data_IF_827620193309
#
_entry.id   IF_827620193309
#
_cell.length_a   1.000
_cell.length_b   1.000
_cell.length_c   1.000
_cell.angle_alpha   90.00
_cell.angle_beta   90.00
_cell.angle_gamma   90.00
#
_symmetry.space_group_name_H-M   'P 1'
#
loop_
_entity.id
_entity.type
_entity.pdbx_description
1 polymer ?
#
# COMPACT_ATOMS: atom_id res chain seq x y z
N UNK A 1 -14.70 4.37 1.41
CA UNK A 1 -14.47 2.86 1.63
C UNK A 1 -12.82 2.85 0.53
N UNK A 2 -11.94 2.92 2.06
CA UNK A 2 -10.52 2.35 1.29
C UNK A 2 -10.73 1.08 0.42
N UNK A 3 -10.48 0.65 -0.58
CA UNK A 3 -10.62 -0.76 -1.20
C UNK A 3 -8.90 -0.34 -2.03
N UNK A 4 -8.89 -1.74 -2.58
CA UNK A 4 -7.68 -2.43 -3.05
C UNK A 4 -6.84 -1.71 -4.22
N UNK A 5 -6.13 -2.08 -4.55
CA UNK A 5 -5.29 -1.01 -5.65
C UNK A 5 -6.37 -1.44 -7.51
N UNK A 6 -6.58 -2.65 -7.32
CA UNK A 6 -7.27 -3.09 -7.96
C UNK A 6 -8.67 -2.29 -9.00
N UNK A 7 -9.17 -1.91 -7.80
CA UNK A 7 -10.64 -1.11 -7.22
C UNK A 7 -10.51 0.43 -8.18
N UNK A 8 -9.70 1.01 -7.05
CA UNK A 8 -9.62 2.31 -7.14
C UNK A 8 -8.66 3.27 -8.30
N UNK A 9 -7.65 2.28 -9.16
CA UNK A 9 -7.24 2.64 -10.34
C UNK A 9 -7.44 2.06 -11.67
N UNK A 10 -8.85 1.73 -11.23
CA UNK A 10 -9.09 1.34 -12.59
C UNK A 10 -8.16 0.03 -13.29
N UNK A 11 -7.74 -0.76 -12.24
CA UNK A 11 -6.98 -1.98 -12.61
C UNK A 11 -7.52 -2.99 -13.04
N UNK A 12 -8.88 -3.09 -12.52
CA UNK A 12 -9.99 -4.00 -12.97
C UNK A 12 -10.09 -4.15 -14.40
N UNK A 13 -10.31 -3.20 -15.17
CA UNK A 13 -10.90 -2.99 -16.01
C UNK A 13 -9.89 -3.40 -17.10
N UNK A 14 -10.60 -3.91 -18.42
CA UNK A 14 -9.58 -4.57 -19.66
C UNK A 14 -8.76 -2.94 -20.30
N UNK A 15 -7.80 -3.35 -20.34
CA UNK A 15 -6.75 -1.75 -21.39
C UNK A 15 -6.56 -2.27 -22.63
N UNK A 16 -6.75 -2.28 -23.09
CA UNK A 16 -6.57 -2.66 -24.68
C UNK A 16 -5.38 -2.91 -25.46
N UNK A 17 -4.60 -2.28 -24.52
CA UNK A 17 -2.67 -1.53 -24.87
C UNK A 17 -2.32 -1.37 -23.99
N UNK A 18 -1.16 -2.43 -24.07
CA UNK A 18 -0.22 -2.78 -22.94
C UNK A 18 0.59 -1.47 -22.58
N UNK A 19 1.03 -0.70 -23.39
CA UNK A 19 1.60 0.25 -23.09
C UNK A 19 1.24 1.23 -21.91
N UNK A 20 -0.37 1.40 -22.16
CA UNK A 20 -1.94 2.24 -21.79
C UNK A 20 -1.36 1.28 -20.28
N UNK A 21 -1.71 0.41 -20.50
CA UNK A 21 -1.93 -0.20 -19.13
C UNK A 21 -0.47 -0.38 -18.23
N UNK A 22 0.81 -0.64 -18.60
CA UNK A 22 1.75 -0.24 -18.17
C UNK A 22 1.99 1.11 -17.17
N UNK A 23 1.68 2.44 -17.86
CA UNK A 23 1.41 3.59 -17.44
C UNK A 23 0.41 4.06 -16.19
N UNK A 24 -0.69 3.18 -16.71
CA UNK A 24 -1.68 2.73 -15.50
C UNK A 24 -1.23 2.70 -14.21
N UNK A 25 -0.42 1.32 -14.01
CA UNK A 25 0.13 0.15 -12.98
C UNK A 25 1.22 1.39 -12.39
N UNK A 26 2.19 2.14 -13.18
CA UNK A 26 3.03 2.58 -12.77
C UNK A 26 2.57 4.38 -11.81
N UNK A 27 1.78 4.72 -12.44
CA UNK A 27 0.66 5.60 -11.65
C UNK A 27 0.39 4.84 -10.54
N UNK A 28 -0.49 3.90 -10.24
CA UNK A 28 -1.25 3.65 -8.97
C UNK A 28 -0.29 3.47 -7.89
N UNK A 29 0.80 2.64 -8.56
CA UNK A 29 2.21 2.18 -7.36
C UNK A 29 2.56 3.29 -6.94
N UNK A 30 2.85 4.44 -7.86
CA UNK A 30 3.41 5.40 -7.28
C UNK A 30 2.60 6.63 -5.91
N UNK A 31 1.34 6.31 -6.62
CA UNK A 31 0.28 6.79 -5.50
C UNK A 31 -0.06 6.18 -4.47
N UNK A 32 -0.04 5.01 -4.34
CA UNK A 32 -0.33 4.07 -3.27
C UNK A 32 0.75 4.03 -2.50
N UNK A 33 2.20 3.95 -3.08
CA UNK A 33 3.18 4.03 -2.16
C UNK A 33 3.44 5.53 -1.50
N UNK A 34 3.57 6.42 -2.03
CA UNK A 34 3.70 7.61 -1.57
C UNK A 34 2.54 8.71 -1.07
N UNK A 35 1.51 8.50 -1.70
CA UNK A 35 0.49 9.43 -1.62
C UNK A 35 -0.28 8.88 -0.37
N UNK A 36 -0.64 7.33 -0.38
CA UNK A 36 -1.86 6.77 0.34
C UNK A 36 -1.17 6.76 1.79
N UNK A 37 -1.79 6.97 2.85
CA UNK A 37 -2.04 6.44 4.18
C UNK A 37 -2.74 5.61 4.16
N UNK A 38 -1.97 4.70 5.46
CA UNK A 38 -2.74 3.67 5.83
C UNK A 38 -3.10 4.06 7.31
N UNK A 39 -3.91 3.28 7.91
CA UNK A 39 -4.72 3.25 9.27
C UNK A 39 -3.90 2.24 9.92
N UNK A 40 -3.73 1.11 9.62
CA UNK A 40 -2.54 -0.18 10.13
C UNK A 40 -0.99 0.60 10.07
N UNK A 41 -0.71 1.94 9.43
CA UNK A 41 0.51 1.88 9.31
C UNK A 41 0.82 3.59 10.40
N UNK A 42 -0.61 3.89 11.27
CA UNK A 42 -0.95 5.02 11.70
C UNK A 42 -0.71 6.21 10.87
N UNK A 43 -1.42 5.95 9.83
CA UNK A 43 -1.67 6.86 8.82
C UNK A 43 -0.13 7.29 8.20
N UNK A 44 0.59 6.48 8.13
CA UNK A 44 2.21 6.85 7.52
C UNK A 44 1.66 5.97 6.07
N UNK A 45 2.13 6.81 5.14
CA UNK A 45 2.90 6.13 3.58
C UNK A 45 3.54 4.71 3.66
N UNK A 46 3.52 3.43 2.90
CA UNK A 46 4.39 2.48 2.76
C UNK A 46 5.79 2.90 2.42
N UNK A 47 5.88 4.20 1.00
CA UNK A 47 7.36 4.35 1.47
C UNK A 47 7.98 5.15 2.15
N UNK A 48 7.07 5.84 3.77
CA UNK A 48 7.74 6.36 4.61
C UNK A 48 8.29 5.41 5.22
N UNK A 49 7.56 3.88 5.66
CA UNK A 49 7.57 3.06 6.75
C UNK A 49 8.90 2.61 6.08
N UNK A 50 8.98 2.04 4.81
CA UNK A 50 9.85 1.33 3.95
C UNK A 50 11.50 2.08 4.73
N UNK A 51 11.60 3.40 4.19
CA UNK A 51 12.91 4.16 4.93
C UNK A 51 12.73 4.49 6.20
N UNK A 52 12.23 4.48 7.28
CA UNK A 52 12.28 4.20 8.19
C UNK A 52 12.16 2.57 8.77
N UNK A 53 12.98 1.96 9.24
CA UNK A 53 13.19 0.80 9.90
C UNK A 53 12.36 0.60 11.67
N UNK A 54 12.21 -0.36 11.51
CA UNK A 54 11.22 -0.52 13.47
C UNK A 54 10.06 0.56 13.80
N UNK A 55 9.01 0.25 12.54
CA UNK A 55 7.90 0.89 12.52
C UNK A 55 7.11 0.12 13.31
N UNK A 56 6.38 0.57 14.93
CA UNK A 56 4.87 0.21 15.46
C UNK A 56 3.70 0.00 14.20
N UNK A 57 3.27 -1.05 13.92
CA UNK A 57 2.59 -1.18 12.90
C UNK A 57 1.26 -1.56 14.12
N UNK A 58 -0.41 -1.23 13.15
CA UNK A 58 -1.66 -2.01 13.96
C UNK A 58 -1.56 -3.49 13.23
N UNK A 59 -1.52 -4.12 14.30
CA UNK A 59 -1.77 -5.80 14.05
C UNK A 59 -3.25 -5.54 14.14
N UNK A 60 -4.09 -6.63 13.26
CA UNK A 60 -5.04 -7.42 13.54
C UNK A 60 -5.30 -9.24 14.22
N UNK A 61 -3.89 -9.50 14.49
CA UNK A 61 -4.27 -10.67 15.25
C UNK A 61 -4.56 -10.72 16.40
N UNK A 62 -5.31 -11.65 16.52
CA UNK A 62 -6.40 -11.88 17.97
C UNK A 62 -5.01 -12.15 18.77
N UNK A 63 -4.20 -12.91 19.39
CA UNK A 63 -3.16 -13.22 19.81
C UNK A 63 -1.89 -12.16 19.81
N UNK A 64 -1.47 -11.20 20.15
CA UNK A 64 -0.24 -10.14 20.33
C UNK A 64 0.75 -10.62 20.87
N UNK A 65 1.18 -11.33 21.26
CA UNK A 65 2.30 -12.14 22.14
C UNK A 65 3.44 -12.27 20.58
N UNK A 66 4.74 -11.58 20.82
CA UNK A 66 5.68 -11.75 19.88
C UNK A 66 5.60 -10.82 18.43
N UNK A 67 4.40 -9.64 19.16
CA UNK A 67 4.84 -8.79 17.84
C UNK A 67 6.44 -8.20 17.78
N UNK A 68 6.46 -8.70 16.62
CA UNK A 68 7.92 -8.29 15.76
C UNK A 68 7.62 -6.39 14.93
N UNK A 69 8.66 -5.47 15.09
CA UNK A 69 8.63 -4.10 14.39
C UNK A 69 8.86 -4.42 12.65
N UNK A 70 8.32 -3.44 11.93
CA UNK A 70 8.65 -3.56 10.45
C UNK A 70 9.56 -3.34 10.40
N UNK A 71 10.44 -4.41 9.89
CA UNK A 71 11.68 -4.37 9.09
C UNK A 71 11.36 -5.00 7.85
N UNK A 72 12.70 -4.57 6.78
CA UNK A 72 12.48 -4.70 5.63
C UNK A 72 13.97 -5.91 5.52
#
# INVERSE_FOLDING_TARGET
INRTLKYEYGLKQTVKNVTLAKKIIKKAVSIYNNKRTHHSLKLNTPAFVHLNQNVAYHSYKRNKENLELLTF
#
